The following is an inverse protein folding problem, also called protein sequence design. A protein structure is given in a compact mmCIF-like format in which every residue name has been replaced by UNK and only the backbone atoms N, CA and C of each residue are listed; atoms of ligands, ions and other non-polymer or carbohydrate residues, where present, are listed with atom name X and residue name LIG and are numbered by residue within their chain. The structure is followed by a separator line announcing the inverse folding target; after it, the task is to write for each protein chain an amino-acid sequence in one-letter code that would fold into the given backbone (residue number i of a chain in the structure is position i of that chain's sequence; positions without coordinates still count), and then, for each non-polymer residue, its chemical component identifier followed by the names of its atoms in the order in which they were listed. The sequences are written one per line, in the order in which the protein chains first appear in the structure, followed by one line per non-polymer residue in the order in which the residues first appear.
data_IF_808703103273
#
_entry.id   IF_808703103273
#
_cell.length_a   1.000
_cell.length_b   1.000
_cell.length_c   1.000
_cell.angle_alpha   90.00
_cell.angle_beta   90.00
_cell.angle_gamma   90.00
#
_symmetry.space_group_name_H-M   'P 1'
#
loop_
_entity.id
_entity.type
_entity.pdbx_description
1 polymer ?
#
# COMPACT_ATOMS: atom_id res chain seq x y z
N UNK A 1 -23.51 -1.49 11.56
CA UNK A 1 -22.77 -1.11 10.08
C UNK A 1 -22.68 -2.32 9.09
N UNK A 2 -23.01 -1.98 7.78
CA UNK A 2 -22.57 -2.67 6.85
C UNK A 2 -20.90 -3.05 7.00
N UNK A 3 -20.30 -4.80 6.58
CA UNK A 3 -19.42 -4.86 6.73
C UNK A 3 -18.78 -4.03 5.35
N UNK A 4 -17.97 -3.30 5.27
CA UNK A 4 -17.00 -2.35 4.46
C UNK A 4 -16.68 -3.15 3.27
N UNK A 5 -17.19 -2.69 1.97
CA UNK A 5 -16.45 -3.80 0.70
C UNK A 5 -14.89 -3.18 0.65
N UNK A 6 -13.93 -4.40 0.40
CA UNK A 6 -12.73 -3.83 0.39
C UNK A 6 -12.98 -3.43 -1.70
N UNK A 7 -12.32 -2.52 -2.10
CA UNK A 7 -12.13 -2.45 -3.73
C UNK A 7 -10.48 -3.38 -3.82
N UNK A 8 -10.77 -4.73 -4.93
CA UNK A 8 -9.48 -5.10 -4.69
C UNK A 8 -9.51 -5.83 -6.33
N UNK A 9 -8.59 -5.79 -7.17
CA UNK A 9 -8.00 -6.00 -8.48
C UNK A 9 -7.64 -7.59 -8.58
N UNK A 10 -8.00 -8.32 -8.93
CA UNK A 10 -7.80 -9.40 -9.02
C UNK A 10 -6.81 -10.04 -10.13
N UNK A 11 -5.49 -10.37 -10.32
CA UNK A 11 -4.68 -10.83 -11.21
C UNK A 11 -4.25 -12.33 -11.01
N UNK A 12 -5.00 -13.21 -12.19
CA UNK A 12 -4.94 -14.67 -11.65
C UNK A 12 -3.50 -14.64 -12.63
N UNK A 13 -2.72 -15.97 -11.62
CA UNK A 13 -1.75 -16.76 -12.18
C UNK A 13 -1.85 -16.77 -13.78
N UNK A 14 -0.86 -16.68 -14.41
CA UNK A 14 -0.50 -17.26 -16.07
C UNK A 14 -0.60 -19.04 -15.85
N UNK A 15 -0.07 -19.62 -14.81
CA UNK A 15 -0.28 -21.19 -15.13
C UNK A 15 -0.91 -21.58 -13.37
N UNK A 16 -1.84 -21.99 -12.71
CA UNK A 16 -2.17 -22.36 -12.03
C UNK A 16 -0.91 -22.89 -10.84
N UNK A 17 -0.83 -22.30 -9.49
CA UNK A 17 -0.24 -23.46 -9.30
C UNK A 17 -0.64 -23.25 -7.57
N UNK A 18 0.58 -24.16 -6.28
CA UNK A 18 -0.30 -24.57 -4.77
C UNK A 18 0.40 -22.90 -4.43
N UNK A 19 1.07 -22.03 -4.92
CA UNK A 19 1.78 -20.75 -4.27
C UNK A 19 0.63 -20.16 -3.84
N UNK A 20 1.05 -19.46 -2.06
CA UNK A 20 -0.33 -18.70 -1.73
C UNK A 20 -0.56 -17.03 -2.15
N UNK A 21 -1.79 -16.66 -2.32
CA UNK A 21 -1.94 -15.45 -3.36
C UNK A 21 -1.18 -14.65 -2.44
N UNK A 22 -0.66 -13.21 -3.64
CA UNK A 22 -0.25 -12.05 -3.49
C UNK A 22 -1.16 -10.96 -2.92
N UNK A 23 -0.93 -10.30 -1.95
CA UNK A 23 -2.08 -9.02 -1.48
C UNK A 23 -0.87 -8.04 -1.69
N UNK A 24 -0.78 -7.17 -2.59
CA UNK A 24 -0.46 -5.70 -2.66
C UNK A 24 -0.83 -4.57 -1.83
N UNK A 25 -0.50 -3.58 -1.37
CA UNK A 25 -1.01 -2.29 -0.68
C UNK A 25 -0.24 -1.56 -0.80
N UNK A 26 -0.99 -0.50 -1.15
CA UNK A 26 -0.15 0.70 -1.91
C UNK A 26 0.33 1.87 -0.94
N UNK A 27 1.00 2.62 -1.40
CA UNK A 27 1.49 4.26 -0.09
C UNK A 27 0.28 5.05 -0.48
N UNK A 28 0.36 5.90 0.36
CA UNK A 28 -0.35 7.89 0.15
C UNK A 28 -0.28 8.20 -1.42
N UNK A 29 -1.42 8.31 -1.46
CA UNK A 29 -1.46 9.09 -3.01
C UNK A 29 -1.22 8.37 -4.26
N UNK A 30 -1.01 7.43 -3.97
CA UNK A 30 -0.90 6.21 -4.95
C UNK A 30 -2.51 5.28 -5.00
N UNK A 31 -2.36 4.15 -6.27
CA UNK A 31 -3.24 3.63 -6.05
C UNK A 31 -2.45 2.12 -6.32
N UNK A 32 -3.73 1.33 -6.90
CA UNK A 32 -3.44 -0.61 -7.22
C UNK A 32 -2.65 -0.55 -8.50
N UNK A 33 -2.42 0.62 -9.60
CA UNK A 33 -2.38 0.18 -10.85
C UNK A 33 -0.84 0.50 -10.79
N UNK A 34 0.10 1.14 -10.03
CA UNK A 34 1.03 0.92 -9.69
C UNK A 34 2.00 -0.53 -9.74
N UNK A 35 1.04 -1.49 -9.61
CA UNK A 35 1.83 -2.62 -8.81
C UNK A 35 1.68 -3.14 -10.74
N UNK A 36 0.87 -2.89 -10.98
CA UNK A 36 0.31 -3.47 -12.56
C UNK A 36 1.54 -3.40 -13.98
N UNK A 37 2.49 -2.43 -13.58
CA UNK A 37 3.69 -1.86 -14.15
C UNK A 37 4.49 -3.05 -14.24
N UNK A 38 4.81 -3.81 -13.42
CA UNK A 38 6.06 -4.63 -13.53
C UNK A 38 5.75 -5.82 -12.08
N UNK A 39 5.79 -5.84 -11.06
CA UNK A 39 5.25 -6.50 -10.00
C UNK A 39 4.48 -7.45 -10.39
N UNK A 40 3.10 -7.42 -10.50
CA UNK A 40 2.20 -8.17 -10.91
C UNK A 40 2.33 -8.79 -12.08
N UNK A 41 2.90 -8.65 -13.53
CA UNK A 41 2.66 -9.15 -14.54
C UNK A 41 4.35 -10.50 -14.00
N UNK A 42 5.28 -9.95 -13.50
CA UNK A 42 6.54 -10.69 -12.49
C UNK A 42 6.08 -12.06 -12.24
N UNK A 43 4.99 -11.70 -11.12
CA UNK A 43 4.66 -12.80 -10.05
C UNK A 43 3.56 -13.59 -10.65
N UNK A 44 2.38 -13.08 -11.76
CA UNK A 44 1.68 -13.39 -12.54
C UNK A 44 2.33 -15.45 -13.12
N UNK A 45 3.85 -14.76 -13.74
CA UNK A 45 4.76 -16.02 -14.78
C UNK A 45 5.03 -17.08 -13.93
N UNK A 46 5.42 -16.46 -12.42
CA UNK A 46 5.49 -17.18 -11.33
C UNK A 46 4.74 -18.30 -10.67
N UNK A 47 3.95 -18.54 -11.40
CA UNK A 47 2.50 -18.78 -10.50
C UNK A 47 1.87 -18.06 -9.70
N UNK A 48 1.89 -17.24 -9.27
CA UNK A 48 1.14 -16.47 -8.25
C UNK A 48 -0.21 -15.90 -8.67
N UNK A 49 -1.65 -16.14 -7.89
CA UNK A 49 -2.40 -15.13 -8.12
C UNK A 49 -2.32 -13.64 -7.39
N UNK A 50 -2.37 -12.52 -7.67
CA UNK A 50 -2.09 -11.61 -7.24
C UNK A 50 -3.15 -10.42 -7.48
N UNK A 51 -3.00 -10.05 -6.02
CA UNK A 51 -4.08 -8.59 -5.40
C UNK A 51 -3.48 -7.79 -5.08
N UNK A 52 -4.50 -6.60 -5.39
CA UNK A 52 -4.32 -5.29 -5.34
C UNK A 52 -5.43 -4.16 -4.62
N UNK A 53 -4.98 -4.29 -4.11
CA UNK A 53 -6.33 -3.44 -2.78
C UNK A 53 -6.07 -1.98 -3.25
N UNK A 54 -7.33 -1.00 -3.22
CA UNK A 54 -7.69 0.20 -3.24
C UNK A 54 -7.74 0.46 -1.69
N UNK A 55 -6.96 1.35 -1.27
CA UNK A 55 -7.40 2.01 0.29
C UNK A 55 -8.47 2.98 -0.19
N UNK A 56 -9.12 3.41 0.58
CA UNK A 56 -10.47 4.10 0.99
C UNK A 56 -9.66 5.83 0.76
N UNK A 57 -10.62 6.12 -0.04
CA UNK A 57 -10.17 7.90 -1.34
C UNK A 57 -9.46 7.58 -2.37
N UNK A 58 -8.78 6.20 -2.60
CA UNK A 58 -7.20 6.48 -3.31
C UNK A 58 -8.02 5.52 -4.85
N UNK A 59 -7.28 5.39 -5.73
CA UNK A 59 -7.89 4.96 -6.88
C UNK A 59 -9.63 5.28 -7.43
N UNK A 60 -9.90 3.98 -7.91
CA UNK A 60 -10.96 3.71 -8.08
C UNK A 60 -11.85 3.26 -6.86
N UNK A 61 -11.39 3.66 -5.63
CA UNK A 61 -12.46 3.47 -4.44
C UNK A 61 -13.53 4.17 -5.01
N UNK A 62 -15.02 3.70 -4.32
CA UNK A 62 -16.20 4.50 -4.45
C UNK A 62 -15.88 5.85 -3.64
N UNK A 63 -15.31 5.58 -2.72
CA UNK A 63 -15.47 7.07 -1.84
C UNK A 63 -14.05 7.96 -2.69
N UNK A 64 -14.83 9.44 -2.81
CA UNK A 64 -14.39 10.65 -3.34
C UNK A 64 -13.14 10.95 -3.01
N UNK A 65 -11.94 11.15 -3.85
CA UNK A 65 -10.74 11.70 -3.37
C UNK A 65 -10.81 13.11 -2.60
N UNK A 66 -11.61 13.58 -2.85
CA UNK A 66 -11.75 14.90 -2.19
C UNK A 66 -11.66 15.21 -0.83
N UNK A 67 -12.25 13.62 -0.28
CA UNK A 67 -12.29 13.73 1.14
C UNK A 67 -10.97 12.58 1.90
N UNK A 68 -9.83 12.61 1.40
CA UNK A 68 -8.63 12.08 2.10
C UNK A 68 -8.68 12.15 3.31
N UNK A 69 -8.44 13.71 3.79
CA UNK A 69 -8.55 13.88 4.49
C UNK A 69 -9.25 13.13 5.56
N UNK A 70 -10.32 12.44 5.28
CA UNK A 70 -11.97 11.85 6.24
C UNK A 70 -11.38 10.21 6.51
N UNK A 71 -9.94 9.94 5.87
CA UNK A 71 -9.86 8.67 6.64
C UNK A 71 -7.91 8.57 7.01
N UNK A 72 -8.25 7.95 8.16
CA UNK A 72 -7.14 7.53 9.13
C UNK A 72 -6.60 5.93 8.88
N UNK A 73 -5.41 6.08 9.31
CA UNK A 73 -4.88 4.55 9.39
C UNK A 73 -6.15 3.58 9.53
N UNK A 74 -6.75 3.79 10.58
CA UNK A 74 -7.76 2.46 10.72
C UNK A 74 -8.48 2.41 9.81
N UNK A 75 -8.75 3.25 9.10
CA UNK A 75 -9.81 3.04 7.97
C UNK A 75 -9.17 2.32 6.94
N UNK A 76 -7.77 1.91 6.67
CA UNK A 76 -7.15 1.76 5.54
C UNK A 76 -6.66 0.30 6.24
N UNK A 77 -6.38 0.32 7.73
CA UNK A 77 -6.82 -0.82 8.30
C UNK A 77 -7.97 -2.21 8.53
N UNK A 78 -8.97 -1.21 8.42
CA UNK A 78 -10.00 -2.05 8.00
C UNK A 78 -10.41 -2.35 6.50
N UNK A 79 -9.92 -1.53 5.91
CA UNK A 79 -9.95 -2.37 4.27
C UNK A 79 -8.81 -3.59 3.70
N UNK A 80 -7.59 -3.40 4.54
CA UNK A 80 -7.32 -4.62 4.09
C UNK A 80 -7.46 -6.09 5.35
N UNK A 81 -8.40 -5.48 6.33
CA UNK A 81 -8.73 -6.09 7.24
C UNK A 81 -9.76 -6.61 6.64
N UNK A 82 -10.95 -6.37 5.78
CA UNK A 82 -11.66 -6.99 4.85
C UNK A 82 -11.05 -7.16 3.47
N UNK A 83 -10.27 -7.04 2.96
CA UNK A 83 -9.63 -7.91 1.98
C UNK A 83 -9.26 -9.08 2.05
N UNK A 84 -8.28 -9.65 3.09
CA UNK A 84 -7.81 -10.80 3.61
C UNK A 84 -8.72 -11.49 4.17
N UNK A 85 -9.49 -11.33 3.97
CA UNK A 85 -10.83 -11.97 5.06
C UNK A 85 -11.66 -12.32 3.79
N UNK A 86 -11.47 -11.85 2.83
CA UNK A 86 -12.16 -12.40 1.50
C UNK A 86 -11.52 -13.21 0.57
N UNK A 87 -10.07 -13.38 0.75
CA UNK A 87 -8.90 -14.31 -0.32
C UNK A 87 -9.27 -15.78 -0.03
N UNK A 88 -9.10 -16.59 -0.33
CA UNK A 88 -9.23 -18.54 -0.58
C UNK A 88 -8.29 -18.46 0.15
N UNK A 89 -7.15 -18.01 0.42
CA UNK A 89 -6.25 -18.56 1.92
C UNK A 89 -5.08 -17.06 2.49
N UNK A 90 -4.46 -17.07 3.14
CA UNK A 90 -3.94 -16.52 3.93
C UNK A 90 -2.97 -16.10 2.96
N UNK A 91 -2.77 -14.31 2.50
CA UNK A 91 -1.57 -14.17 1.64
C UNK A 91 -0.41 -13.86 1.79
N UNK A 92 0.38 -13.86 1.11
CA UNK A 92 1.86 -12.68 1.47
C UNK A 92 1.20 -11.09 1.25
N UNK A 93 1.54 -10.42 2.10
CA UNK A 93 1.03 -9.37 2.07
C UNK A 93 2.56 -8.41 1.76
N UNK A 94 2.43 -7.44 0.54
CA UNK A 94 3.60 -6.30 -0.07
C UNK A 94 3.17 -5.15 0.20
N UNK A 95 3.73 -4.83 0.99
CA UNK A 95 3.29 -3.15 1.73
C UNK A 95 4.50 -2.16 1.03
N UNK A 96 4.05 -0.72 0.35
CA UNK A 96 4.52 0.00 -0.12
C UNK A 96 4.77 0.89 1.09
N UNK A 97 5.68 1.84 1.43
CA UNK A 97 5.20 3.05 1.84
C UNK A 97 4.29 2.95 2.76
N UNK A 98 3.42 4.04 2.70
CA UNK A 98 1.81 3.83 4.22
C UNK A 98 1.55 2.67 3.70
N UNK A 99 1.74 1.68 2.82
CA UNK A 99 1.19 0.19 2.95
C UNK A 99 1.66 -0.41 3.55
N UNK A 100 2.72 -0.25 4.02
CA UNK A 100 3.84 -1.00 4.69
C UNK A 100 3.09 -0.95 6.13
N UNK A 101 3.03 0.45 6.61
CA UNK A 101 2.79 0.97 8.07
C UNK A 101 1.17 0.34 8.02
N UNK A 102 0.12 0.17 7.08
CA UNK A 102 -0.98 -0.03 7.41
C UNK A 102 -0.98 -1.66 7.12
N UNK A 103 -0.07 -2.58 6.72
CA UNK A 103 -0.20 -3.86 7.30
C UNK A 103 1.09 -4.11 8.28
N UNK A 104 1.92 -3.25 8.97
CA UNK A 104 2.55 -3.54 10.18
C UNK A 104 1.11 -3.74 11.47
N UNK A 105 0.61 -2.55 11.06
CA UNK A 105 -0.64 -2.38 12.00
C UNK A 105 -1.96 -3.53 11.66
N UNK A 106 -2.15 -4.08 10.97
CA UNK A 106 -3.10 -4.73 10.52
C UNK A 106 -2.40 -6.31 11.45
N UNK A 107 -1.13 -6.28 11.10
CA UNK A 107 -0.59 -8.02 12.10
C UNK A 107 -0.34 -7.92 13.03
N UNK A 108 -1.18 -6.54 13.81
CA UNK A 108 -0.88 -6.34 15.62
C UNK A 108 -2.35 -7.88 15.81
N UNK A 109 -3.93 -7.80 15.35
CA UNK A 109 -5.01 -8.48 15.37
C UNK A 109 -5.22 -9.28 13.89
N UNK A 110 -4.26 -9.38 13.22
CA UNK A 110 -4.47 -9.78 11.79
C UNK A 110 -3.42 -11.32 11.88
N UNK A 111 -3.79 -11.77 10.91
CA UNK A 111 -2.69 -12.95 10.47
C UNK A 111 -2.65 -12.87 8.45
N UNK A 112 -1.15 -13.20 8.34
CA UNK A 112 -0.37 -13.32 6.84
C UNK A 112 0.01 -14.51 7.16
N UNK A 113 0.39 -15.27 5.61
CA UNK A 113 1.96 -16.02 5.37
C UNK A 113 2.91 -15.89 5.87
N UNK A 114 3.03 -13.95 5.26
CA UNK A 114 4.70 -13.74 5.30
C UNK A 114 4.23 -12.18 5.30
N UNK A 115 5.21 -11.05 5.10
CA UNK A 115 4.62 -9.40 4.74
C UNK A 115 6.23 -9.87 3.89
N UNK A 116 6.27 -9.08 2.79
CA UNK A 116 7.49 -7.90 2.10
C UNK A 116 7.11 -6.56 2.79
N UNK A 117 7.84 -5.75 3.25
CA UNK A 117 8.25 -3.94 3.75
C UNK A 117 9.02 -3.01 2.56
N UNK A 118 8.37 -2.78 1.48
CA UNK A 118 8.51 -1.75 0.30
C UNK A 118 8.96 -0.24 0.74
N UNK A 119 10.52 -0.03 1.12
CA UNK A 119 10.62 1.73 1.40
C UNK A 119 9.22 1.89 2.53
N UNK A 120 9.67 0.85 3.84
CA UNK A 120 8.50 1.09 5.19
C UNK A 120 8.60 2.29 5.58
N UNK A 121 7.17 3.14 5.71
CA UNK A 121 7.05 4.30 7.03
C UNK A 121 6.97 3.50 8.78
N UNK A 122 8.21 3.74 9.09
CA UNK A 122 8.50 2.98 10.89
C UNK A 122 6.89 3.20 11.52
N UNK A 123 6.48 2.27 12.42
CA UNK A 123 5.54 2.65 13.38
C UNK A 123 5.22 3.82 14.07
N UNK A 124 6.34 4.65 14.85
CA UNK A 124 6.25 5.69 15.28
C UNK A 124 6.12 7.36 14.28
N UNK A 125 6.15 7.11 12.93
CA UNK A 125 5.88 7.89 11.62
C UNK A 125 6.93 8.25 11.26
N UNK A 126 6.75 9.18 10.28
CA UNK A 126 7.95 10.36 9.58
C UNK A 126 8.70 11.31 10.39
N UNK A 127 8.26 11.72 11.24
CA UNK A 127 8.84 12.85 11.69
C UNK A 127 10.10 12.80 12.43
N UNK A 128 10.60 11.94 12.87
CA UNK A 128 11.82 12.03 13.75
C UNK A 128 12.82 11.55 12.47
N UNK A 129 12.72 10.26 11.53
CA UNK A 129 13.25 10.37 10.11
C UNK A 129 13.43 11.49 9.43
N UNK A 130 12.38 12.51 9.15
CA UNK A 130 12.41 13.49 8.28
C UNK A 130 12.84 14.51 8.61
N UNK A 131 13.04 14.94 10.30
CA UNK A 131 13.67 15.75 11.14
C UNK A 131 15.21 15.51 10.92
N UNK A 132 15.71 14.18 11.21
CA UNK A 132 16.73 13.78 10.64
C UNK A 132 17.79 13.86 9.40
N UNK A 133 17.41 13.50 8.39
CA UNK A 133 17.18 13.73 6.80
C UNK A 133 17.04 14.96 6.62
N UNK A 134 16.65 16.20 7.25
CA UNK A 134 17.09 17.63 7.18
C UNK A 134 17.57 18.35 7.48
N UNK A 135 18.20 17.45 8.90
CA UNK A 135 19.54 17.98 9.50
C UNK A 135 20.23 17.48 8.86
N UNK A 136 20.97 16.20 8.26
CA UNK A 136 21.71 15.55 7.18
C UNK A 136 21.95 16.19 6.02
N UNK A 137 20.90 16.63 5.48
CA UNK A 137 21.12 17.52 3.93
C UNK A 137 20.25 18.74 4.21
N UNK A 138 20.86 19.43 4.67
CA UNK A 138 20.11 21.31 4.81
C UNK A 138 20.03 21.87 2.89
N UNK A 139 20.95 21.55 2.34
CA UNK A 139 21.06 22.29 1.07
C UNK A 139 19.75 21.50 0.25
N UNK A 140 19.14 19.88 0.46
CA UNK A 140 18.26 19.29 -0.08
C UNK A 140 16.94 19.84 0.32
N UNK A 141 16.79 20.12 1.28
CA UNK A 141 15.48 20.92 1.64
C UNK A 141 15.11 22.10 1.13
N UNK A 142 16.45 23.21 1.21
CA UNK A 142 16.53 24.81 0.74
C UNK A 142 15.70 24.76 -1.00
N UNK A 143 16.32 23.58 -1.76
CA UNK A 143 16.02 23.32 -2.87
C UNK A 143 14.40 22.38 -3.32
N UNK A 144 14.01 22.13 -2.16
CA UNK A 144 12.88 21.63 -2.43
C UNK A 144 11.32 22.48 -2.32
N UNK A 145 11.31 23.38 -2.21
CA UNK A 145 10.29 24.49 -2.75
C UNK A 145 10.04 24.53 -4.33
N UNK A 146 11.82 24.77 -4.53
CA UNK A 146 11.85 25.10 -5.86
C UNK A 146 11.57 24.21 -7.22
N UNK A 147 11.93 22.39 -6.54
CA UNK A 147 11.43 21.65 -7.11
C UNK A 147 10.01 21.31 -7.29
N UNK A 148 9.36 21.38 -6.38
CA UNK A 148 7.70 21.59 -6.08
C UNK A 148 7.06 22.30 -7.20
N UNK A 149 7.41 23.75 -7.17
CA UNK A 149 6.80 24.47 -8.09
C UNK A 149 7.44 25.28 -9.52
N UNK A 150 8.56 23.82 -9.21
CA UNK A 150 8.77 23.90 -11.27
C UNK A 150 9.70 25.11 -11.51
N UNK A 151 9.96 25.90 -10.91
CA UNK A 151 10.97 26.92 -11.02
C UNK A 151 12.40 26.37 -10.39
N UNK A 152 13.41 25.21 -11.46
CA UNK A 152 14.13 24.52 -11.59
C UNK A 152 15.38 25.83 -12.01
N UNK A 153 16.27 26.57 -11.63
CA UNK A 153 17.03 27.22 -12.34
C UNK A 153 18.09 26.58 -13.15
#
# INVERSE_FOLDING_TARGET
MPAKTPVIHHHPAHQPSARPPLLFVHGGYSNAALWGVRFIPYFQDLGYDCYALELSGHGSHPADRTHLDDFGLDDYVADLAAAVAGLPAAPVLIGHSMGSLVSQRFLERGMARAVAFLAPVPPTGTGGTVSRFALSMPDFFAELPNAVNGTAS
#
